data_IF_088349082206
#
_entry.id   IF_088349082206
#
_cell.length_a   1.000
_cell.length_b   1.000
_cell.length_c   1.000
_cell.angle_alpha   90.00
_cell.angle_beta   90.00
_cell.angle_gamma   90.00
#
_symmetry.space_group_name_H-M   'P 1'
#
loop_
_entity.id
_entity.type
_entity.pdbx_description
1 polymer ?
#
# COMPACT_ATOMS: atom_id res chain seq x y z
N UNK A 1 20.41 -30.73 7.14
CA UNK A 1 19.00 -30.35 6.61
C UNK A 1 18.51 -28.84 6.78
N UNK A 2 18.73 -27.72 5.68
CA UNK A 2 18.67 -26.48 6.33
C UNK A 2 17.14 -26.58 6.54
N UNK A 3 16.13 -26.10 7.48
CA UNK A 3 14.67 -26.07 7.77
C UNK A 3 14.23 -24.60 6.62
N UNK A 4 13.63 -24.98 5.82
CA UNK A 4 13.18 -24.35 4.92
C UNK A 4 12.05 -23.09 5.71
N UNK A 5 11.37 -23.56 6.78
CA UNK A 5 9.99 -22.78 7.64
C UNK A 5 10.82 -21.38 8.03
N UNK A 6 11.53 -20.78 8.60
CA UNK A 6 12.46 -19.83 8.72
C UNK A 6 11.91 -19.00 7.70
N UNK A 7 12.58 -19.12 6.58
CA UNK A 7 12.31 -18.26 5.13
C UNK A 7 11.33 -18.15 4.56
N UNK A 8 10.10 -19.20 4.58
CA UNK A 8 8.86 -18.98 4.69
C UNK A 8 8.52 -17.81 5.46
N UNK A 9 8.32 -18.32 6.57
CA UNK A 9 7.90 -17.52 7.71
C UNK A 9 8.00 -15.84 7.58
N UNK A 10 9.38 -15.61 6.97
CA UNK A 10 9.50 -13.89 6.35
C UNK A 10 9.03 -13.35 5.15
N UNK A 11 9.13 -14.25 3.85
CA UNK A 11 8.87 -14.52 3.15
C UNK A 11 6.71 -13.71 3.31
N UNK A 12 6.61 -14.59 4.10
CA UNK A 12 4.89 -14.45 4.37
C UNK A 12 4.90 -12.99 5.30
N UNK A 13 5.67 -13.12 5.96
CA UNK A 13 5.40 -11.53 6.92
C UNK A 13 5.49 -10.53 5.98
N UNK A 14 6.60 -10.07 5.14
CA UNK A 14 6.95 -9.07 4.27
C UNK A 14 5.66 -8.95 3.44
N UNK A 15 5.51 -9.85 2.75
CA UNK A 15 3.91 -9.57 1.90
C UNK A 15 2.80 -9.35 2.89
N UNK A 16 2.49 -9.66 3.57
CA UNK A 16 1.69 -9.16 4.53
C UNK A 16 1.82 -8.08 4.73
N UNK A 17 3.07 -7.21 5.45
CA UNK A 17 3.48 -5.68 5.62
C UNK A 17 3.44 -4.90 4.44
N UNK A 18 3.57 -5.30 2.75
CA UNK A 18 3.15 -4.71 1.57
C UNK A 18 1.84 -4.74 1.46
N UNK A 19 0.79 -5.82 1.67
CA UNK A 19 -0.37 -5.77 1.77
C UNK A 19 -1.49 -4.05 2.62
N UNK A 20 -0.47 -4.40 4.27
CA UNK A 20 -1.30 -3.77 4.66
C UNK A 20 -0.38 -2.21 4.59
N UNK A 21 0.46 -1.87 4.17
CA UNK A 21 1.22 -0.51 3.56
C UNK A 21 -0.05 -0.08 2.61
N UNK A 22 -0.48 -0.52 1.44
CA UNK A 22 -1.20 -0.58 0.55
C UNK A 22 -2.39 0.05 0.61
N UNK A 23 -3.27 -0.28 1.93
CA UNK A 23 -4.46 -0.42 1.83
C UNK A 23 -4.73 1.28 2.55
N UNK A 24 -5.53 2.14 1.82
CA UNK A 24 -5.77 3.59 2.36
C UNK A 24 -6.86 3.85 2.77
N UNK A 25 -7.76 4.81 3.73
CA UNK A 25 -9.08 4.67 3.77
C UNK A 25 -8.97 6.51 4.09
N UNK A 26 -10.02 6.95 2.56
CA UNK A 26 -10.17 8.42 2.28
C UNK A 26 -11.47 8.56 3.26
N UNK A 27 -11.83 9.44 4.02
CA UNK A 27 -12.98 10.02 4.96
C UNK A 27 -13.58 11.19 4.04
N UNK A 28 -14.57 11.26 4.18
CA UNK A 28 -15.81 12.24 3.47
C UNK A 28 -15.28 13.85 3.38
N UNK A 29 -14.35 14.01 4.82
CA UNK A 29 -13.72 15.37 4.81
C UNK A 29 -12.63 15.83 4.47
N UNK A 30 -12.26 14.52 3.36
CA UNK A 30 -10.55 14.59 3.10
C UNK A 30 -10.16 14.58 2.08
N UNK A 31 -9.63 14.89 1.21
CA UNK A 31 -9.70 14.63 -0.16
C UNK A 31 -8.28 14.12 -0.20
N UNK A 32 -8.13 12.91 -0.77
CA UNK A 32 -6.68 11.81 -0.93
C UNK A 32 -5.96 12.50 -2.39
N UNK A 33 -4.73 13.56 -1.95
CA UNK A 33 -4.06 13.32 -3.24
C UNK A 33 -3.26 12.78 -3.64
N UNK A 34 -3.18 12.01 -4.37
CA UNK A 34 -2.09 10.97 -4.88
C UNK A 34 -0.97 11.72 -5.48
N UNK A 35 0.32 11.66 -5.11
CA UNK A 35 0.93 12.10 -5.79
C UNK A 35 2.10 11.45 -5.96
N UNK A 36 2.48 11.12 -7.64
CA UNK A 36 4.12 10.63 -7.55
C UNK A 36 5.21 11.85 -8.37
N UNK A 37 6.23 11.30 -7.88
CA UNK A 37 7.17 12.15 -7.94
C UNK A 37 6.63 13.93 -8.09
N UNK A 38 5.73 14.68 -6.97
CA UNK A 38 5.48 15.47 -7.16
C UNK A 38 4.28 16.09 -8.34
N UNK A 39 3.91 15.13 -9.28
CA UNK A 39 3.07 15.49 -10.03
C UNK A 39 1.72 14.93 -9.23
N UNK A 40 0.57 14.99 -9.28
CA UNK A 40 -0.98 14.93 -9.41
C UNK A 40 -1.58 13.98 -10.54
N UNK A 41 -1.40 12.44 -9.79
CA UNK A 41 -1.74 11.79 -10.65
C UNK A 41 -3.13 11.43 -10.78
N UNK A 42 -3.85 11.27 -9.28
CA UNK A 42 -5.21 10.89 -9.35
C UNK A 42 -5.74 11.81 -8.13
N UNK A 43 -7.16 12.05 -8.30
CA UNK A 43 -7.65 13.07 -6.74
C UNK A 43 -9.12 12.17 -6.34
N UNK A 44 -8.55 11.26 -5.48
CA UNK A 44 -9.65 10.86 -5.25
C UNK A 44 -11.13 11.25 -4.11
N UNK A 45 -12.01 12.11 -4.34
CA UNK A 45 -12.75 13.30 -3.99
C UNK A 45 -13.63 11.76 -3.43
N UNK A 46 -14.15 10.93 -3.36
CA UNK A 46 -15.33 10.01 -2.64
C UNK A 46 -14.45 9.35 -1.69
N UNK A 47 -15.33 9.11 -0.58
CA UNK A 47 -14.97 8.62 0.31
C UNK A 47 -14.85 6.76 0.29
N UNK A 48 -14.01 6.39 0.70
CA UNK A 48 -14.19 4.77 0.30
C UNK A 48 -12.50 4.53 0.65
N UNK A 49 -12.12 3.02 0.74
CA UNK A 49 -10.89 2.66 0.96
C UNK A 49 -10.33 2.21 -0.34
N UNK A 50 -9.26 2.87 -0.56
CA UNK A 50 -8.50 3.12 -1.89
C UNK A 50 -7.13 1.78 -1.72
N UNK A 51 -6.49 1.50 -2.67
CA UNK A 51 -5.32 0.20 -2.73
C UNK A 51 -4.59 1.10 -3.39
N UNK A 52 -3.15 1.86 -2.86
CA UNK A 52 -1.96 2.44 -3.34
C UNK A 52 -0.69 1.59 -3.34
N UNK A 53 0.09 1.72 -4.90
CA UNK A 53 1.03 0.94 -4.51
C UNK A 53 2.23 1.25 -3.46
N UNK A 54 2.35 0.03 -2.32
CA UNK A 54 3.41 0.58 -1.08
C UNK A 54 4.68 1.36 -1.82
N UNK A 55 5.19 1.13 -3.43
CA UNK A 55 6.30 1.78 -3.81
C UNK A 55 5.62 2.86 -4.30
N UNK A 56 6.51 4.09 -4.53
CA UNK A 56 6.56 4.98 -5.73
C UNK A 56 7.20 4.82 -6.84
N UNK A 57 7.14 3.65 -7.31
CA UNK A 57 7.71 3.07 -8.54
C UNK A 57 6.81 2.53 -9.33
N UNK A 58 5.95 3.61 -10.15
CA UNK A 58 5.64 3.25 -11.12
C UNK A 58 4.52 4.53 -11.79
#
# INVERSE_FOLDING_TARGET
MANRLPIIAVIAAVILFLLYSSVFVVNARQQALVLRFGEIVDVKSQPGIYFKAPFAFF
#
